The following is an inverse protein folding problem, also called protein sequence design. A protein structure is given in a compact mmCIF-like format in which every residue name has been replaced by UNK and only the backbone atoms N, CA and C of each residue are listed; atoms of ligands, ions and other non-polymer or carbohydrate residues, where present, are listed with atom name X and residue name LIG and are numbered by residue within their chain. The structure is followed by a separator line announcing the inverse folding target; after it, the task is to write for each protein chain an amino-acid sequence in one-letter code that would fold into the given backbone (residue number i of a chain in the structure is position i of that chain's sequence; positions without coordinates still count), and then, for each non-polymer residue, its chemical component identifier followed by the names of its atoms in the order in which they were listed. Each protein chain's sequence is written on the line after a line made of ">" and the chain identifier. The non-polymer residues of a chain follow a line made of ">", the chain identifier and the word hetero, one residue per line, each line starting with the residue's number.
data_IF_202731582585
#
_entry.id   IF_202731582585
#
_cell.length_a   1.000
_cell.length_b   1.000
_cell.length_c   1.000
_cell.angle_alpha   90.00
_cell.angle_beta   90.00
_cell.angle_gamma   90.00
#
_symmetry.space_group_name_H-M   'P 1'
#
loop_
_entity.id
_entity.type
_entity.pdbx_description
1 polymer ?
#
# COMPACT_ATOMS: atom_id res chain seq x y z
N UNK A 1 1.66 -18.17 8.10
CA UNK A 1 0.34 -18.50 8.60
C UNK A 1 0.16 -17.56 10.33
N UNK A 2 1.48 -17.57 11.17
CA UNK A 2 1.32 -16.78 12.15
C UNK A 2 0.82 -14.92 12.05
N UNK A 3 0.87 -14.66 11.46
CA UNK A 3 1.07 -13.20 10.59
C UNK A 3 -0.48 -13.04 10.94
N UNK A 4 -0.86 -13.92 9.67
CA UNK A 4 -2.79 -14.13 9.29
C UNK A 4 -3.23 -14.72 10.41
N UNK A 5 -3.32 -14.92 11.67
CA UNK A 5 -3.95 -15.34 12.67
C UNK A 5 -3.55 -14.61 13.52
N UNK A 6 -2.49 -13.76 13.76
CA UNK A 6 -2.08 -12.16 14.31
C UNK A 6 -3.05 -11.49 13.69
N UNK A 7 -3.22 -11.07 12.90
CA UNK A 7 -4.22 -10.09 12.36
C UNK A 7 -5.82 -10.46 12.21
N UNK A 8 -6.00 -11.65 12.46
CA UNK A 8 -7.33 -12.04 12.49
C UNK A 8 -8.17 -12.12 13.65
N UNK A 9 -7.08 -12.86 14.94
CA UNK A 9 -7.09 -12.35 16.33
C UNK A 9 -7.29 -10.90 17.22
N UNK A 10 -5.78 -10.27 16.91
CA UNK A 10 -5.95 -8.82 17.31
C UNK A 10 -6.98 -7.82 17.16
N UNK A 11 -7.86 -7.30 17.29
CA UNK A 11 -9.38 -6.47 17.50
C UNK A 11 -8.73 -5.26 17.68
N UNK A 12 -7.37 -5.14 18.60
CA UNK A 12 -6.52 -3.56 17.93
C UNK A 12 -6.91 -2.79 16.45
N UNK A 13 -6.48 -1.51 16.28
CA UNK A 13 -6.16 -1.24 15.76
C UNK A 13 -4.66 -1.75 15.06
N UNK A 14 -4.78 -2.02 13.24
CA UNK A 14 -3.67 -2.77 12.53
C UNK A 14 -3.54 -1.97 11.37
N UNK A 15 -2.57 -2.18 10.60
CA UNK A 15 -2.27 -1.73 9.52
C UNK A 15 -1.47 -2.85 8.84
N UNK A 16 -2.02 -3.45 7.63
CA UNK A 16 -1.05 -3.89 7.03
C UNK A 16 -0.45 -3.32 5.52
N UNK A 17 0.39 -3.23 5.46
CA UNK A 17 1.00 -2.90 3.81
C UNK A 17 1.28 -3.73 2.97
N UNK A 18 1.04 -3.59 1.94
CA UNK A 18 1.34 -4.36 0.59
C UNK A 18 2.40 -3.52 0.34
N UNK A 19 3.61 -3.39 0.07
CA UNK A 19 4.74 -2.41 -0.80
C UNK A 19 5.12 -3.26 -1.90
N UNK A 20 5.28 -2.49 -3.31
CA UNK A 20 5.34 -2.81 -4.34
C UNK A 20 4.56 -4.06 -5.02
N UNK A 21 3.30 -4.00 -5.12
CA UNK A 21 2.53 -5.43 -5.56
C UNK A 21 2.58 -5.34 -6.92
N UNK A 22 3.32 -5.42 -7.77
CA UNK A 22 3.35 -5.33 -8.96
C UNK A 22 2.81 -6.74 -9.95
N UNK A 23 3.16 -7.70 -9.25
CA UNK A 23 3.88 -9.07 -10.14
C UNK A 23 2.07 -9.55 -10.31
N UNK A 24 1.21 -9.20 -11.84
CA UNK A 24 -0.05 -9.38 -11.69
C UNK A 24 -0.27 -11.42 -11.73
N UNK A 25 0.78 -12.59 -11.56
CA UNK A 25 0.64 -13.34 -11.63
C UNK A 25 0.20 -14.15 -9.98
N UNK A 26 0.49 -12.94 -8.53
CA UNK A 26 0.46 -13.29 -7.52
C UNK A 26 -1.17 -12.75 -7.44
N UNK A 27 -2.34 -13.77 -6.94
CA UNK A 27 -2.89 -13.38 -6.31
C UNK A 27 -3.04 -12.62 -4.64
N UNK A 28 -3.50 -11.60 -4.84
CA UNK A 28 -3.09 -11.03 -3.41
C UNK A 28 -3.87 -11.38 -2.58
N UNK A 29 -5.31 -11.24 -2.90
CA UNK A 29 -6.25 -11.62 -1.68
C UNK A 29 -6.37 -12.67 -0.78
N UNK A 30 -5.30 -13.94 -1.24
CA UNK A 30 -4.75 -14.72 -0.42
C UNK A 30 -3.87 -14.62 0.49
N UNK A 31 -3.86 -13.07 0.95
CA UNK A 31 -3.08 -12.65 2.19
C UNK A 31 -3.81 -11.38 2.63
N UNK A 32 -5.15 -11.46 2.40
CA UNK A 32 -5.82 -10.97 3.16
C UNK A 32 -6.64 -11.33 4.12
N UNK A 33 -6.44 -10.60 5.30
CA UNK A 33 -6.68 -11.36 6.42
C UNK A 33 -8.48 -11.04 6.84
N UNK A 34 -9.36 -12.67 7.14
CA UNK A 34 -10.91 -12.65 7.09
C UNK A 34 -10.55 -12.18 8.05
N UNK A 35 -11.25 -11.01 8.33
CA UNK A 35 -11.70 -9.75 8.98
C UNK A 35 -12.58 -9.06 9.28
N UNK A 36 -13.25 -8.18 9.62
CA UNK A 36 -13.99 -6.88 9.89
C UNK A 36 -13.47 -5.86 10.28
N UNK A 37 -12.35 -6.09 10.38
CA UNK A 37 -11.44 -4.89 11.48
C UNK A 37 -10.04 -4.92 10.89
N UNK A 38 -9.46 -3.65 11.37
CA UNK A 38 -7.91 -3.77 10.52
C UNK A 38 -7.75 -2.88 8.97
N UNK A 39 -6.91 -2.40 8.91
CA UNK A 39 -7.07 -1.58 7.45
C UNK A 39 -5.50 -2.07 6.42
N UNK A 40 -5.45 -2.05 5.61
CA UNK A 40 -4.86 -2.56 4.18
C UNK A 40 -4.14 -1.07 3.53
N UNK A 41 -3.16 -1.25 3.27
CA UNK A 41 -2.45 -0.25 1.93
C UNK A 41 -2.39 -0.94 1.18
N UNK A 42 -1.98 -0.77 0.14
CA UNK A 42 -1.47 -1.66 -1.41
C UNK A 42 -0.85 -0.42 -2.27
N UNK A 43 0.49 -0.48 -2.19
CA UNK A 43 1.11 0.59 -3.64
C UNK A 43 1.86 -0.56 -4.58
N UNK A 44 1.08 0.19 -5.62
CA UNK A 44 1.28 -0.41 -7.09
C UNK A 44 1.63 0.39 -8.32
N UNK A 45 1.58 -0.27 -9.05
CA UNK A 45 1.59 0.54 -10.55
C UNK A 45 0.94 -0.81 -11.36
N UNK A 46 0.23 -1.95 -10.73
CA UNK A 46 -0.96 -2.60 -11.59
C UNK A 46 -2.29 -1.87 -11.04
N UNK A 47 -2.71 -1.55 -12.01
CA UNK A 47 -4.19 -0.58 -11.78
C UNK A 47 -5.27 -1.76 -11.58
N UNK A 48 -5.12 -3.01 -11.78
CA UNK A 48 -5.48 -3.82 -11.46
C UNK A 48 -6.16 -4.19 -10.47
N UNK A 49 -5.59 -4.34 -9.50
CA UNK A 49 -5.49 -4.19 -7.71
C UNK A 49 -6.19 -3.19 -7.24
N UNK A 50 -6.38 -2.10 -7.75
CA UNK A 50 -8.08 -1.50 -7.38
C UNK A 50 -9.38 -2.19 -7.25
N UNK A 51 -9.52 -3.30 -7.64
CA UNK A 51 -10.69 -4.05 -7.36
C UNK A 51 -11.20 -4.40 -5.98
N UNK A 52 -9.79 -4.45 -5.28
CA UNK A 52 -9.72 -4.89 -3.67
C UNK A 52 -9.79 -3.85 -2.84
N UNK A 53 -9.55 -2.46 -3.32
CA UNK A 53 -9.47 -1.01 -2.65
C UNK A 53 -10.85 -0.33 -2.42
N UNK A 54 -10.95 -0.76 -1.38
CA UNK A 54 -12.61 0.42 -0.75
C UNK A 54 -12.66 1.97 -1.06
N UNK A 55 -11.19 2.42 -1.61
CA UNK A 55 -10.70 3.91 -1.96
C UNK A 55 -9.26 3.41 -2.61
N UNK A 56 -8.85 4.25 -3.72
CA UNK A 56 -7.48 4.32 -4.41
C UNK A 56 -7.42 5.53 -4.63
N UNK A 57 -6.09 5.88 -4.90
CA UNK A 57 -5.56 7.25 -5.37
C UNK A 57 -4.32 7.01 -6.20
N UNK A 58 -4.60 7.51 -7.13
CA UNK A 58 -3.32 7.27 -8.30
C UNK A 58 -2.00 8.48 -7.91
N UNK A 59 -0.94 8.15 -7.46
CA UNK A 59 -0.11 9.01 -6.94
C UNK A 59 0.75 9.85 -8.71
N UNK A 60 0.56 10.78 -8.82
CA UNK A 60 0.74 11.65 -9.81
C UNK A 60 2.06 12.27 -9.97
N UNK A 61 3.01 12.80 -10.74
CA UNK A 61 4.05 13.68 -11.04
C UNK A 61 4.18 15.02 -9.95
N UNK A 62 5.40 14.83 -9.39
CA UNK A 62 5.59 15.78 -8.47
C UNK A 62 5.33 17.03 -8.73
N UNK A 63 5.05 18.54 -8.22
CA UNK A 63 4.87 19.51 -8.98
C UNK A 63 6.35 20.20 -9.44
N UNK A 64 6.89 21.08 -10.31
CA UNK A 64 7.89 21.27 -10.89
C UNK A 64 8.39 21.72 -9.82
N UNK A 65 8.40 22.59 -8.84
CA UNK A 65 8.43 23.73 -7.86
C UNK A 65 8.84 23.23 -6.50
N UNK A 66 7.87 21.85 -5.83
CA UNK A 66 8.16 20.46 -5.14
C UNK A 66 9.59 20.28 -5.59
N UNK A 67 9.73 19.13 -6.85
CA UNK A 67 11.11 18.97 -7.86
C UNK A 67 12.04 19.64 -7.49
N UNK A 68 11.98 20.76 -7.62
CA UNK A 68 13.56 21.94 -7.67
C UNK A 68 13.99 21.69 -6.19
N UNK A 69 13.19 21.80 -5.09
CA UNK A 69 13.23 21.71 -3.39
C UNK A 69 14.01 20.58 -3.46
N UNK A 70 13.31 19.60 -3.49
CA UNK A 70 13.50 18.43 -3.65
C UNK A 70 14.98 18.14 -3.90
N UNK A 71 15.54 18.54 -4.97
CA UNK A 71 16.63 18.49 -5.83
C UNK A 71 17.83 18.23 -4.77
N UNK A 72 17.59 19.85 -4.90
CA UNK A 72 18.29 21.10 -3.79
C UNK A 72 18.30 20.64 -2.13
N UNK A 73 17.19 19.65 -1.65
CA UNK A 73 17.60 19.52 -0.34
C UNK A 73 18.46 18.41 -0.92
N UNK A 74 18.50 17.35 -1.54
CA UNK A 74 18.84 16.18 -1.56
C UNK A 74 20.47 16.59 -1.88
N UNK A 75 21.14 17.60 -2.99
CA UNK A 75 22.20 17.70 -2.74
C UNK A 75 22.82 18.46 -1.50
N UNK A 76 22.26 18.55 -0.69
CA UNK A 76 22.22 19.39 0.55
C UNK A 76 22.98 20.46 0.40
N UNK A 77 21.94 21.23 -0.72
CA UNK A 77 21.94 22.91 -0.60
C UNK A 77 20.77 23.39 0.13
#
# INVERSE_FOLDING_TARGET
>A
EAAMQWFTANKENWLLFFDSADEPSIDLNKFFPQCNHGNIIITTRNPGLCVYAGANTHVDNMEEDDAVVLLLKSAAL
#
